data_IF_967880443358
#
_entry.id   IF_967880443358
#
_cell.length_a   1.000
_cell.length_b   1.000
_cell.length_c   1.000
_cell.angle_alpha   90.00
_cell.angle_beta   90.00
_cell.angle_gamma   90.00
#
_symmetry.space_group_name_H-M   'P 1'
#
loop_
_entity.id
_entity.type
_entity.pdbx_description
1 polymer ?
#
# COMPACT_ATOMS: atom_id res chain seq x y z
N UNK A 1 -4.31 -15.98 -2.71
CA UNK A 1 -3.77 -15.11 -1.76
C UNK A 1 -3.27 -13.77 -2.40
N UNK A 2 -3.91 -12.86 -2.28
CA UNK A 2 -3.12 -11.70 -2.75
C UNK A 2 -2.19 -11.20 -2.00
N UNK A 3 -1.09 -11.22 -1.70
CA UNK A 3 0.13 -10.20 -1.26
C UNK A 3 -0.17 -8.97 -1.54
N UNK A 4 -0.71 -8.09 0.22
CA UNK A 4 -0.48 -6.66 0.13
C UNK A 4 0.55 -6.14 0.43
N UNK A 5 1.81 -5.51 0.39
CA UNK A 5 2.73 -4.74 1.18
C UNK A 5 2.42 -3.17 0.50
N UNK A 6 2.93 -2.62 1.93
CA UNK A 6 3.48 -1.24 2.25
C UNK A 6 4.80 -0.80 1.56
N UNK A 7 5.70 0.14 0.81
CA UNK A 7 6.58 -0.03 0.70
C UNK A 7 7.21 1.66 0.95
N UNK A 8 8.28 2.20 1.33
CA UNK A 8 8.58 3.33 1.36
C UNK A 8 9.48 3.83 0.44
N UNK A 9 8.83 5.01 0.05
CA UNK A 9 9.64 5.84 -1.32
C UNK A 9 10.75 6.29 -0.79
N UNK A 10 11.86 7.05 -1.20
CA UNK A 10 12.98 7.84 -0.80
C UNK A 10 12.29 9.23 -1.13
N UNK A 11 11.41 9.68 -1.37
CA UNK A 11 10.99 10.65 -1.31
C UNK A 11 10.22 11.10 0.22
N UNK A 12 10.06 9.95 1.01
CA UNK A 12 9.30 9.83 2.04
C UNK A 12 8.10 10.09 2.36
N UNK A 13 7.09 9.12 0.99
CA UNK A 13 6.34 9.00 1.01
C UNK A 13 6.11 7.19 0.78
N UNK A 14 4.74 6.90 1.04
CA UNK A 14 4.67 5.50 0.57
C UNK A 14 3.54 5.21 -0.20
N UNK A 15 3.72 3.87 -0.66
CA UNK A 15 2.91 2.91 -1.67
C UNK A 15 2.92 1.90 -1.42
N UNK A 16 1.72 1.53 -1.84
CA UNK A 16 0.75 -0.13 -1.24
C UNK A 16 0.92 -0.88 -2.74
N UNK A 17 1.56 -2.06 -2.40
CA UNK A 17 1.52 -2.89 -3.81
C UNK A 17 0.66 -3.72 -3.62
N UNK A 18 0.28 -4.55 -4.64
CA UNK A 18 -0.05 -5.73 -4.45
C UNK A 18 0.25 -6.63 -5.45
N UNK A 19 0.17 -8.26 -5.18
CA UNK A 19 1.16 -8.78 -5.81
C UNK A 19 2.34 -8.26 -6.51
N UNK A 20 3.11 -7.50 -5.93
CA UNK A 20 4.05 -6.96 -6.33
C UNK A 20 3.83 -5.28 -7.88
N UNK A 21 3.05 -5.24 -7.92
CA UNK A 21 2.16 -3.69 -8.65
C UNK A 21 1.77 -2.92 -7.65
N UNK A 22 2.21 -1.64 -7.86
CA UNK A 22 1.53 -0.65 -7.19
C UNK A 22 0.74 -0.43 -7.70
N UNK A 23 -0.60 -0.16 -6.61
CA UNK A 23 -1.92 0.54 -6.68
C UNK A 23 -2.32 1.77 -6.44
N UNK A 24 -1.37 1.93 -5.39
CA UNK A 24 -1.41 3.46 -4.92
C UNK A 24 0.37 3.85 -4.41
N UNK A 25 0.31 5.40 -4.49
CA UNK A 25 1.83 5.85 -4.73
C UNK A 25 1.54 7.21 -3.80
N UNK A 26 2.35 7.75 -3.09
CA UNK A 26 2.06 9.04 -2.92
C UNK A 26 1.66 9.25 -1.27
N UNK A 27 1.64 8.29 -0.76
CA UNK A 27 0.13 8.27 0.57
C UNK A 27 1.11 8.84 1.79
N UNK A 28 0.69 9.32 2.47
CA UNK A 28 1.11 9.36 4.19
C UNK A 28 1.01 7.85 4.64
N UNK A 29 1.87 7.38 6.11
CA UNK A 29 1.95 6.25 6.92
C UNK A 29 0.50 5.83 6.86
N UNK A 30 -0.06 6.71 7.69
CA UNK A 30 -1.62 6.55 8.04
C UNK A 30 -2.79 6.12 6.73
N UNK A 31 -2.60 6.64 5.78
CA UNK A 31 -3.41 6.16 4.26
C UNK A 31 -2.69 5.41 3.89
N UNK A 32 -1.42 4.72 3.61
CA UNK A 32 -1.01 3.54 2.98
C UNK A 32 -1.67 2.16 4.14
N UNK A 33 -1.47 2.26 6.01
CA UNK A 33 -1.86 1.53 6.45
C UNK A 33 -3.59 1.43 6.41
N UNK A 34 -4.47 2.70 6.19
CA UNK A 34 -6.02 2.49 5.97
C UNK A 34 -6.14 1.67 4.88
N UNK A 35 -5.34 1.93 3.41
CA UNK A 35 -5.80 1.43 2.21
C UNK A 35 -5.17 -0.22 2.26
N UNK A 36 -4.10 -0.58 3.17
CA UNK A 36 -4.05 -1.65 3.01
C UNK A 36 -5.21 -2.47 4.19
N UNK A 37 -5.50 -2.22 5.01
CA UNK A 37 -6.42 -3.02 5.45
C UNK A 37 -8.05 -2.90 5.01
N UNK A 38 -8.43 -2.10 3.57
CA UNK A 38 -9.41 -1.93 3.36
C UNK A 38 -9.45 -2.97 2.04
N UNK A 39 -7.94 -3.36 1.74
CA UNK A 39 -7.70 -3.88 0.33
C UNK A 39 -7.46 -5.43 1.25
N UNK A 40 -7.30 -5.69 2.32
CA UNK A 40 -6.88 -6.62 3.11
C UNK A 40 -8.82 -7.64 3.17
N UNK A 41 -9.89 -6.79 3.23
CA UNK A 41 -11.19 -6.98 3.64
C UNK A 41 -11.23 -7.58 2.38
N UNK A 42 -11.29 -7.20 1.25
CA UNK A 42 -11.98 -7.55 -0.39
C UNK A 42 -10.71 -8.82 -1.21
N UNK A 43 -10.29 -9.12 -0.37
CA UNK A 43 -8.94 -10.52 -0.83
C UNK A 43 -8.87 -11.65 -0.54
#
# INVERSE_FOLDING_TARGET
MASIKIRASADGTFAVCRNGSAVASGLTRAQADHLVAVLGWIS
#
